data_IF_448181204770
#
_entry.id   IF_448181204770
#
_cell.length_a   1.000
_cell.length_b   1.000
_cell.length_c   1.000
_cell.angle_alpha   90.00
_cell.angle_beta   90.00
_cell.angle_gamma   90.00
#
_symmetry.space_group_name_H-M   'P 1'
#
loop_
_entity.id
_entity.type
_entity.pdbx_description
1 polymer ?
#
# COMPACT_ATOMS: atom_id res chain seq x y z
N UNK A 1 -12.80 3.68 -43.35
CA UNK A 1 -14.51 5.12 -43.15
C UNK A 1 -15.00 4.15 -41.99
N UNK A 2 -15.57 4.94 -40.79
CA UNK A 2 -15.92 4.55 -39.69
C UNK A 2 -15.68 3.08 -38.85
N UNK A 3 -15.50 3.39 -37.45
CA UNK A 3 -15.75 4.46 -36.09
C UNK A 3 -15.07 4.27 -35.04
N UNK A 4 -13.98 5.00 -34.92
CA UNK A 4 -13.76 5.02 -33.63
C UNK A 4 -14.43 5.93 -32.94
N UNK A 5 -15.02 5.17 -31.87
CA UNK A 5 -15.54 5.97 -30.37
C UNK A 5 -16.26 4.35 -29.41
N UNK A 6 -15.23 5.01 -28.35
CA UNK A 6 -15.60 4.56 -26.89
C UNK A 6 -14.57 4.61 -25.83
N UNK A 7 -14.33 5.53 -25.68
CA UNK A 7 -13.11 5.98 -24.62
C UNK A 7 -14.10 6.99 -23.31
N UNK A 8 -13.55 6.52 -21.98
CA UNK A 8 -14.34 7.13 -21.06
C UNK A 8 -15.71 6.71 -20.07
N UNK A 9 -14.80 6.45 -18.63
CA UNK A 9 -15.77 6.64 -17.89
C UNK A 9 -15.73 4.98 -17.10
N UNK A 10 -14.91 4.54 -16.02
CA UNK A 10 -15.16 4.33 -14.63
C UNK A 10 -13.88 4.77 -13.65
N UNK A 11 -14.16 5.26 -12.88
CA UNK A 11 -13.43 5.49 -11.84
C UNK A 11 -13.19 4.25 -10.83
N UNK A 12 -12.07 3.62 -10.38
CA UNK A 12 -11.86 2.73 -9.44
C UNK A 12 -10.21 3.23 -9.08
N UNK A 13 -9.65 4.20 -8.23
CA UNK A 13 -8.81 4.62 -7.53
C UNK A 13 -7.78 3.46 -7.10
N UNK A 14 -7.46 2.45 -7.09
CA UNK A 14 -6.59 1.81 -7.45
C UNK A 14 -6.08 0.83 -8.40
N UNK A 15 -5.80 0.67 -9.17
CA UNK A 15 -5.54 -0.44 -10.33
C UNK A 15 -5.05 0.38 -11.96
N UNK A 16 -3.39 -0.02 -11.83
CA UNK A 16 -3.14 -0.06 -13.39
C UNK A 16 -2.09 -1.17 -13.55
N UNK A 17 -2.11 -2.06 -13.92
CA UNK A 17 -1.00 -2.62 -14.23
C UNK A 17 0.21 -1.85 -15.33
N UNK A 18 1.24 -2.55 -15.30
CA UNK A 18 2.70 -2.16 -16.65
C UNK A 18 2.15 -2.35 -18.09
N UNK A 19 1.79 -1.02 -19.20
CA UNK A 19 2.13 -1.33 -20.20
C UNK A 19 3.62 -0.38 -20.70
N UNK A 20 4.53 -0.77 -20.78
CA UNK A 20 5.72 0.08 -21.62
C UNK A 20 5.59 0.31 -22.91
N UNK A 21 5.23 1.67 -23.47
CA UNK A 21 4.97 2.03 -24.82
C UNK A 21 6.67 2.08 -25.28
N UNK A 22 6.84 2.15 -26.30
CA UNK A 22 8.75 2.80 -27.42
C UNK A 22 8.67 3.78 -27.22
N UNK A 23 10.03 4.19 -26.64
CA UNK A 23 10.78 5.75 -27.29
C UNK A 23 10.49 6.13 -28.94
N UNK A 24 10.00 6.60 -28.84
CA UNK A 24 10.47 7.45 -30.35
C UNK A 24 11.42 9.06 -30.14
N UNK A 25 12.93 8.53 -31.10
CA UNK A 25 14.08 9.52 -31.15
C UNK A 25 13.53 10.47 -32.03
N UNK A 26 13.69 11.81 -31.53
CA UNK A 26 13.70 12.82 -32.83
C UNK A 26 15.25 14.15 -32.31
N UNK A 27 15.92 13.79 -33.68
CA UNK A 27 17.09 14.51 -33.44
C UNK A 27 17.08 15.86 -33.30
N UNK A 28 18.03 16.46 -32.83
CA UNK A 28 18.35 17.78 -32.41
C UNK A 28 19.68 18.38 -33.84
N UNK A 29 18.81 19.81 -34.06
CA UNK A 29 20.33 20.60 -34.69
C UNK A 29 19.81 22.22 -34.19
N UNK A 30 21.50 22.28 -34.14
CA UNK A 30 21.69 23.54 -33.55
C UNK A 30 22.34 24.14 -34.71
N UNK A 31 22.82 25.61 -34.32
CA UNK A 31 22.73 26.77 -33.52
C UNK A 31 22.63 27.96 -34.17
N UNK A 32 21.84 29.41 -33.46
CA UNK A 32 22.87 30.21 -33.62
C UNK A 32 22.73 31.61 -32.12
N UNK A 33 23.90 32.15 -32.10
CA UNK A 33 24.02 33.02 -31.12
C UNK A 33 23.10 34.10 -30.65
N UNK A 34 22.95 34.49 -29.76
CA UNK A 34 23.37 35.90 -28.76
C UNK A 34 23.49 36.26 -27.34
N UNK A 35 24.37 36.60 -26.80
CA UNK A 35 24.39 36.76 -24.74
C UNK A 35 22.55 38.01 -24.08
N UNK A 36 22.62 37.62 -23.44
CA UNK A 36 23.44 38.75 -22.07
C UNK A 36 22.25 38.01 -20.68
N UNK A 37 22.76 38.64 -19.78
CA UNK A 37 22.47 38.60 -18.23
C UNK A 37 20.99 38.77 -17.76
N UNK A 38 20.09 37.20 -17.06
CA UNK A 38 19.84 37.85 -16.10
C UNK A 38 19.00 37.09 -14.82
N UNK A 39 19.42 36.89 -13.87
CA UNK A 39 19.13 35.82 -13.00
C UNK A 39 17.97 35.58 -12.86
N UNK A 40 17.41 34.64 -12.59
CA UNK A 40 16.00 33.89 -12.78
C UNK A 40 15.87 32.45 -11.79
N UNK A 41 15.22 32.47 -10.80
CA UNK A 41 14.71 31.83 -10.23
C UNK A 41 14.64 30.04 -10.61
N UNK A 42 15.12 28.95 -10.81
CA UNK A 42 14.32 27.68 -11.15
C UNK A 42 13.15 27.45 -10.96
N UNK A 43 12.33 27.71 -11.80
CA UNK A 43 10.92 27.14 -12.07
C UNK A 43 10.17 25.79 -11.58
N UNK A 44 9.76 25.45 -11.01
CA UNK A 44 9.16 24.02 -10.68
C UNK A 44 8.66 23.91 -12.45
N UNK A 45 8.99 22.93 -12.85
CA UNK A 45 8.25 22.22 -13.55
C UNK A 45 7.08 21.24 -13.43
N UNK A 46 5.83 21.82 -13.29
CA UNK A 46 4.62 21.73 -14.16
C UNK A 46 4.08 20.24 -13.39
N UNK A 47 2.62 20.17 -12.86
CA UNK A 47 2.24 18.97 -13.09
C UNK A 47 0.71 19.77 -13.50
N UNK A 48 -0.10 20.02 -14.83
CA UNK A 48 -1.35 20.50 -14.91
C UNK A 48 -2.27 19.40 -14.17
N UNK A 49 -3.10 20.32 -13.83
CA UNK A 49 -4.65 19.72 -12.80
C UNK A 49 -5.64 19.34 -14.07
N UNK A 50 -6.43 18.10 -13.86
CA UNK A 50 -7.56 17.86 -13.96
C UNK A 50 -8.09 17.91 -13.14
N UNK A 51 -9.17 18.97 -13.01
CA UNK A 51 -10.49 18.98 -12.23
C UNK A 51 -11.36 18.07 -12.27
N UNK A 52 -11.36 16.71 -11.07
CA UNK A 52 -12.79 16.16 -10.74
C UNK A 52 -13.49 16.27 -10.05
N UNK A 53 -14.42 16.99 -9.45
CA UNK A 53 -15.21 16.70 -8.31
C UNK A 53 -16.36 15.26 -8.82
N UNK A 54 -16.03 14.43 -7.58
CA UNK A 54 -17.29 13.53 -7.47
C UNK A 54 -18.20 13.86 -6.28
N UNK A 55 -19.20 13.91 -6.78
CA UNK A 55 -20.64 14.18 -6.04
C UNK A 55 -20.76 12.88 -5.14
N UNK A 56 -20.25 12.71 -4.07
CA UNK A 56 -21.13 12.06 -2.99
C UNK A 56 -22.40 12.05 -2.58
N UNK A 57 -23.59 11.86 -2.73
CA UNK A 57 -24.83 11.54 -2.05
C UNK A 57 -24.93 10.36 -1.15
N UNK A 58 -24.77 10.00 0.01
CA UNK A 58 -25.71 9.33 1.03
C UNK A 58 -26.56 10.35 2.16
N UNK A 59 -27.33 10.12 1.96
CA UNK A 59 -28.31 10.27 3.05
C UNK A 59 -28.44 9.52 4.38
N UNK A 60 -27.68 10.34 5.48
CA UNK A 60 -28.17 9.42 6.36
C UNK A 60 -29.80 8.98 7.26
N UNK A 61 -30.27 8.25 6.86
CA UNK A 61 -31.23 7.33 7.89
C UNK A 61 -30.75 7.63 9.04
N UNK A 62 -31.12 8.37 10.22
CA UNK A 62 -31.23 8.45 11.62
C UNK A 62 -32.11 7.45 12.49
N UNK A 63 -31.58 6.37 12.43
CA UNK A 63 -32.63 5.36 13.62
C UNK A 63 -32.22 6.17 14.97
N UNK A 64 -32.98 6.60 15.71
CA UNK A 64 -32.95 6.65 17.16
C UNK A 64 -33.81 5.34 17.35
N UNK A 65 -32.86 4.89 18.84
CA UNK A 65 -33.56 3.92 19.97
C UNK A 65 -32.83 2.78 20.37
N UNK A 66 -31.81 2.86 20.94
CA UNK A 66 -32.20 2.04 22.33
C UNK A 66 -31.40 2.41 23.36
N UNK A 67 -31.76 2.60 24.71
CA UNK A 67 -30.83 3.01 26.10
C UNK A 67 -30.36 1.98 26.82
N UNK A 68 -29.36 2.09 27.20
CA UNK A 68 -28.84 0.71 28.01
C UNK A 68 -27.70 0.19 27.75
N UNK A 69 -26.43 0.53 27.89
CA UNK A 69 -25.07 0.17 28.23
C UNK A 69 -23.91 1.60 27.89
N UNK A 70 -23.18 1.72 28.94
CA UNK A 70 -21.77 2.64 28.61
C UNK A 70 -21.29 2.18 27.76
N UNK A 71 -21.16 1.50 26.52
CA UNK A 71 -20.56 1.20 25.52
C UNK A 71 -19.63 2.41 25.00
N UNK A 72 -18.22 2.48 25.93
CA UNK A 72 -17.24 3.14 25.66
C UNK A 72 -16.75 3.12 24.15
N UNK A 73 -16.96 4.31 23.46
CA UNK A 73 -16.74 4.26 21.99
C UNK A 73 -15.41 3.14 21.58
N UNK A 74 -15.64 2.32 20.62
CA UNK A 74 -14.47 1.55 20.07
C UNK A 74 -13.45 2.42 20.08
N UNK A 75 -12.09 2.72 20.38
CA UNK A 75 -10.60 3.36 20.28
C UNK A 75 -10.73 3.06 19.01
N UNK A 76 -9.82 4.23 18.03
CA UNK A 76 -9.25 4.17 17.18
C UNK A 76 -8.09 3.74 16.35
N UNK A 77 -7.64 3.06 16.01
CA UNK A 77 -6.29 2.60 15.85
C UNK A 77 -5.24 3.22 16.31
N UNK A 78 -4.94 4.78 15.92
CA UNK A 78 -4.32 5.87 16.54
C UNK A 78 -4.18 5.87 17.84
N UNK A 79 -5.08 5.78 18.71
CA UNK A 79 -5.44 5.77 20.10
C UNK A 79 -4.99 4.79 20.49
N UNK A 80 -4.73 3.71 20.02
CA UNK A 80 -4.60 2.16 20.24
C UNK A 80 -2.86 2.01 20.26
N UNK A 81 -2.44 2.98 18.95
CA UNK A 81 -1.09 2.38 19.01
C UNK A 81 -0.35 3.48 19.46
N UNK A 82 -0.80 4.57 20.21
CA UNK A 82 -0.13 5.70 20.61
C UNK A 82 -0.19 5.50 22.41
N UNK A 83 -1.39 4.80 23.14
CA UNK A 83 -1.27 4.15 24.51
C UNK A 83 -0.47 2.90 24.56
N UNK A 84 -0.17 1.79 23.26
CA UNK A 84 1.07 0.76 23.36
C UNK A 84 2.45 1.81 23.11
N UNK A 85 2.37 2.73 22.39
CA UNK A 85 4.03 3.36 22.43
C UNK A 85 3.96 3.98 23.90
N UNK A 86 3.23 4.41 24.68
CA UNK A 86 3.52 5.30 25.90
C UNK A 86 3.52 4.11 26.83
N UNK A 87 2.95 3.09 26.70
CA UNK A 87 3.04 2.00 28.08
C UNK A 87 4.46 0.79 27.25
N UNK A 88 5.63 1.34 26.05
CA UNK A 88 6.86 0.44 26.19
C UNK A 88 6.60 -0.56 25.29
N UNK A 89 5.13 -1.44 24.78
CA UNK A 89 5.09 -2.44 23.98
C UNK A 89 5.67 -2.31 22.31
N UNK A 90 6.69 -1.51 22.24
CA UNK A 90 7.35 -1.82 21.26
C UNK A 90 7.83 -3.05 21.21
N UNK A 91 7.94 -3.66 19.72
CA UNK A 91 8.63 -4.98 19.65
C UNK A 91 9.71 -4.70 18.67
N UNK A 92 10.04 -3.67 19.21
CA UNK A 92 11.26 -3.98 18.15
C UNK A 92 12.70 -3.53 19.24
N UNK A 93 13.58 -3.98 18.07
CA UNK A 93 15.30 -3.81 19.08
C UNK A 93 15.89 -2.42 19.29
N UNK A 94 15.59 -2.20 18.14
CA UNK A 94 15.94 -0.10 17.69
C UNK A 94 14.78 0.55 17.41
N UNK A 95 14.49 1.80 17.86
CA UNK A 95 13.59 2.29 17.53
C UNK A 95 13.48 3.05 16.51
N UNK A 96 12.50 3.66 15.57
CA UNK A 96 12.86 4.03 14.81
C UNK A 96 13.07 5.56 14.60
N UNK A 97 13.83 5.67 13.52
CA UNK A 97 15.07 7.44 13.73
C UNK A 97 13.73 8.21 13.64
N UNK A 98 13.85 9.36 14.07
CA UNK A 98 13.18 10.37 13.69
C UNK A 98 13.69 11.73 13.48
N UNK A 99 13.94 12.33 12.46
CA UNK A 99 14.62 12.94 11.96
C UNK A 99 13.33 14.77 11.81
N UNK A 100 13.68 15.78 12.53
CA UNK A 100 12.61 17.00 12.20
C UNK A 100 13.26 17.81 11.21
N UNK A 101 14.39 17.57 10.81
CA UNK A 101 14.91 18.75 9.67
C UNK A 101 15.40 18.56 8.39
N UNK A 102 14.82 18.98 7.67
CA UNK A 102 14.82 18.20 5.93
C UNK A 102 16.09 19.24 5.51
N UNK A 103 17.17 18.24 4.97
CA UNK A 103 18.45 19.33 4.44
C UNK A 103 18.17 18.63 2.92
N UNK A 104 17.83 19.43 1.74
CA UNK A 104 17.95 18.73 0.45
C UNK A 104 19.07 19.93 0.19
N UNK A 105 19.95 19.32 -0.64
CA UNK A 105 20.72 19.11 -1.56
C UNK A 105 21.22 18.52 -3.12
N UNK A 106 22.18 18.63 -3.27
CA UNK A 106 22.99 17.79 -4.74
C UNK A 106 24.30 17.26 -4.06
N UNK A 107 24.93 15.78 -4.73
CA UNK A 107 26.05 15.46 -4.41
C UNK A 107 26.64 15.83 -6.08
N UNK A 108 27.86 15.66 -5.36
CA UNK A 108 29.33 16.07 -6.83
C UNK A 108 29.13 15.52 -7.85
N UNK A 109 27.84 14.53 -8.23
CA UNK A 109 27.25 14.63 -9.70
C UNK A 109 25.92 15.04 -9.84
N UNK A 110 25.56 16.09 -9.01
CA UNK A 110 24.51 16.66 -8.88
C UNK A 110 23.17 15.72 -9.18
N UNK A 111 22.99 14.68 -8.38
CA UNK A 111 22.16 13.90 -8.06
C UNK A 111 21.58 14.31 -6.49
N UNK A 112 19.82 14.76 -6.69
CA UNK A 112 19.16 15.05 -5.90
C UNK A 112 19.88 14.30 -4.50
N UNK A 113 19.98 14.75 -3.39
CA UNK A 113 19.69 14.52 -1.98
C UNK A 113 18.99 14.95 -1.03
N UNK A 114 18.22 13.78 -0.27
CA UNK A 114 17.48 13.98 0.82
C UNK A 114 18.52 13.71 2.14
N UNK A 115 18.61 14.55 3.05
CA UNK A 115 19.78 14.13 4.24
C UNK A 115 21.37 13.77 3.71
N UNK A 116 21.01 12.39 4.56
CA UNK A 116 22.30 11.51 3.73
C UNK A 116 22.15 10.35 2.83
N UNK A 117 20.78 10.35 2.05
CA UNK A 117 20.31 9.84 1.19
C UNK A 117 20.49 10.40 -0.68
N UNK A 118 21.27 10.00 -0.85
CA UNK A 118 21.49 10.09 -2.53
C UNK A 118 20.26 9.71 -3.44
N UNK A 119 19.62 10.11 -4.16
CA UNK A 119 18.61 9.40 -4.89
C UNK A 119 18.81 8.95 -6.21
N UNK A 120 18.33 7.51 -6.60
CA UNK A 120 18.78 7.12 -7.20
C UNK A 120 17.73 7.17 -8.64
N UNK A 121 16.90 6.64 -8.67
CA UNK A 121 15.88 6.55 -9.61
C UNK A 121 14.48 5.75 -8.75
N UNK A 122 12.97 6.44 -9.39
CA UNK A 122 11.71 5.93 -8.97
C UNK A 122 11.58 4.28 -9.11
N UNK A 123 10.99 3.89 -8.19
CA UNK A 123 11.14 2.75 -8.33
C UNK A 123 9.16 2.28 -8.29
N UNK A 124 8.23 3.24 -7.65
CA UNK A 124 6.80 2.90 -7.91
C UNK A 124 6.17 4.61 -7.31
N UNK A 125 4.86 4.07 -7.23
CA UNK A 125 3.92 4.46 -6.48
C UNK A 125 2.78 3.94 -5.64
N UNK A 126 3.26 4.22 -4.19
CA UNK A 126 1.90 4.00 -3.09
C UNK A 126 1.05 4.89 -3.54
N UNK A 127 0.07 3.72 -2.11
CA UNK A 127 -1.49 4.67 -2.38
C UNK A 127 -1.80 6.62 -2.57
N UNK A 128 -0.62 7.04 -1.57
CA UNK A 128 -0.66 8.55 -1.38
C UNK A 128 0.83 9.82 -1.81
N UNK A 129 1.65 8.98 -2.25
CA UNK A 129 3.12 9.20 -2.55
C UNK A 129 3.87 8.58 -3.95
N UNK A 130 4.86 8.84 -4.13
CA UNK A 130 5.68 8.06 -5.07
C UNK A 130 6.98 7.74 -3.88
N UNK A 131 7.17 6.50 -4.88
CA UNK A 131 8.09 5.91 -4.10
C UNK A 131 9.76 5.75 -4.81
N UNK A 132 10.39 6.26 -4.33
CA UNK A 132 11.80 6.00 -5.38
C UNK A 132 13.32 5.26 -4.53
N UNK A 133 14.26 4.90 -4.74
CA UNK A 133 15.50 3.92 -4.30
C UNK A 133 16.39 4.98 -4.03
N UNK A 134 16.99 4.94 -3.04
CA UNK A 134 17.76 6.04 -2.41
C UNK A 134 19.07 5.13 -1.89
N UNK A 135 20.24 5.73 -1.91
CA UNK A 135 21.78 5.41 -1.88
C UNK A 135 21.57 6.03 -0.18
N UNK A 136 22.95 5.50 0.47
CA UNK A 136 22.52 6.46 1.92
C UNK A 136 24.31 6.65 1.83
N UNK A 137 25.03 8.06 2.03
CA UNK A 137 26.04 8.28 1.65
C UNK A 137 26.96 7.64 2.96
N UNK A 138 26.39 7.59 3.98
CA UNK A 138 26.54 6.45 5.15
C UNK A 138 27.10 5.46 5.51
N UNK A 139 26.10 4.58 5.01
CA UNK A 139 26.48 2.97 5.35
C UNK A 139 26.32 2.29 3.70
N UNK A 140 26.27 3.05 2.43
CA UNK A 140 26.47 2.73 1.09
C UNK A 140 24.75 1.34 1.17
N UNK A 141 23.83 1.17 2.05
CA UNK A 141 22.86 0.68 1.88
C UNK A 141 21.93 1.03 1.23
N UNK A 142 20.96 0.26 0.36
CA UNK A 142 20.11 0.92 -0.63
C UNK A 142 18.55 1.19 0.44
N UNK A 143 17.97 2.10 0.11
CA UNK A 143 16.29 2.54 1.08
C UNK A 143 15.41 2.61 0.14
N UNK A 144 13.89 2.10 0.01
CA UNK A 144 12.98 2.77 0.17
C UNK A 144 12.37 4.02 0.52
N UNK A 145 12.43 5.13 -0.39
CA UNK A 145 12.11 6.13 0.53
C UNK A 145 10.42 6.31 -0.51
N UNK A 146 9.58 6.62 0.45
CA UNK A 146 8.02 7.11 -0.06
C UNK A 146 7.60 8.63 0.34
N UNK A 147 7.70 9.49 -0.48
CA UNK A 147 7.88 10.75 -0.07
C UNK A 147 5.76 11.63 -0.40
N UNK A 148 5.67 11.57 0.55
CA UNK A 148 4.31 12.83 0.41
C UNK A 148 4.22 14.67 0.72
N UNK A 149 3.11 14.99 0.18
CA UNK A 149 2.65 16.79 0.71
C UNK A 149 1.90 16.70 1.44
N UNK A 150 2.41 17.32 2.59
CA UNK A 150 1.55 17.16 3.66
C UNK A 150 0.15 18.18 3.60
N UNK A 151 0.28 19.32 3.01
CA UNK A 151 -0.71 19.92 2.49
C UNK A 151 -1.70 19.06 1.57
N UNK A 152 -1.53 18.91 0.40
CA UNK A 152 -2.47 17.64 -0.30
C UNK A 152 -3.32 16.60 0.58
N UNK A 153 -2.59 15.85 1.10
CA UNK A 153 -3.15 14.76 2.27
C UNK A 153 -3.73 15.35 3.14
N UNK A 154 -3.87 16.56 3.85
CA UNK A 154 -4.40 17.22 5.01
C UNK A 154 -6.03 17.45 4.42
N UNK A 155 -6.03 17.48 3.08
CA UNK A 155 -7.19 18.25 2.41
C UNK A 155 -8.08 16.97 1.85
N UNK A 156 -6.95 16.04 1.27
CA UNK A 156 -7.74 14.69 0.65
C UNK A 156 -8.69 13.88 1.70
N UNK A 157 -9.77 14.13 1.47
CA UNK A 157 -10.78 13.26 2.22
C UNK A 157 -11.03 11.75 2.17
N UNK A 158 -10.68 10.70 2.76
CA UNK A 158 -11.11 9.49 2.67
C UNK A 158 -12.22 9.17 3.15
N UNK A 159 -12.73 9.78 4.17
CA UNK A 159 -14.00 9.26 5.34
C UNK A 159 -14.28 10.78 5.40
N UNK A 160 -15.84 10.68 6.03
CA UNK A 160 -16.35 12.08 6.72
C UNK A 160 -15.40 12.89 7.59
N UNK A 161 -14.64 12.09 8.25
CA UNK A 161 -14.14 12.82 9.58
C UNK A 161 -11.98 12.15 9.26
N UNK A 162 -12.00 11.73 8.08
CA UNK A 162 -10.37 10.79 7.81
C UNK A 162 -10.10 11.16 6.27
N UNK A 163 -8.89 11.98 7.17
CA UNK A 163 -7.46 12.48 5.91
C UNK A 163 -6.87 11.04 5.71
N UNK A 164 -6.42 11.61 4.07
CA UNK A 164 -4.98 10.53 3.36
C UNK A 164 -3.80 10.64 4.54
N UNK A 165 -3.53 11.94 5.14
CA UNK A 165 -2.53 12.00 6.32
C UNK A 165 -2.51 11.37 7.34
N UNK A 166 -3.91 10.97 7.74
CA UNK A 166 -4.06 9.66 8.94
C UNK A 166 -3.88 9.04 8.67
N UNK A 167 -4.39 8.12 7.44
CA UNK A 167 -3.62 6.96 6.79
C UNK A 167 -2.42 6.70 6.92
N UNK A 168 -1.41 7.97 6.48
CA UNK A 168 0.00 7.99 6.49
C UNK A 168 0.77 7.87 8.19
N UNK A 169 0.05 8.20 8.91
CA UNK A 169 0.21 8.45 9.70
C UNK A 169 0.25 7.26 11.21
N UNK A 170 -1.43 6.90 10.64
CA UNK A 170 -1.23 5.28 11.12
C UNK A 170 -0.57 4.54 10.68
N UNK A 171 0.10 4.29 9.31
CA UNK A 171 0.90 3.62 8.63
C UNK A 171 1.96 3.03 9.74
N UNK A 172 3.02 4.74 9.51
CA UNK A 172 3.77 5.05 10.80
C UNK A 172 3.96 4.23 11.77
N UNK A 173 2.60 4.63 12.56
CA UNK A 173 2.06 4.18 14.21
C UNK A 173 2.98 2.75 14.07
N UNK A 174 1.99 1.94 12.87
CA UNK A 174 2.12 1.19 13.04
C UNK A 174 3.61 0.16 12.86
N UNK A 175 3.84 0.67 11.97
CA UNK A 175 5.20 0.36 11.39
C UNK A 175 6.76 0.52 12.97
N UNK A 176 6.28 1.74 13.04
CA UNK A 176 7.26 2.09 14.57
C UNK A 176 6.80 1.13 15.58
N UNK A 177 6.24 0.29 15.28
CA UNK A 177 6.02 -1.21 16.54
C UNK A 177 6.35 -2.26 16.31
N UNK A 178 6.45 -2.98 15.17
CA UNK A 178 6.70 -3.78 14.08
C UNK A 178 8.11 -4.26 14.06
N UNK A 179 9.33 -5.45 14.35
CA UNK A 179 10.17 -5.70 13.91
C UNK A 179 9.88 -7.29 13.68
N UNK A 180 10.18 -8.11 12.33
CA UNK A 180 9.94 -9.22 12.06
C UNK A 180 10.65 -9.36 10.69
N UNK A 181 11.20 -10.69 10.54
CA UNK A 181 12.39 -10.86 9.26
C UNK A 181 11.39 -10.98 8.05
N UNK A 182 10.18 -11.16 8.15
CA UNK A 182 8.56 -11.48 7.16
C UNK A 182 8.30 -10.37 7.09
N UNK A 183 8.56 -9.11 7.55
CA UNK A 183 7.81 -7.96 7.51
C UNK A 183 8.89 -6.75 6.87
N UNK A 184 8.51 -5.67 5.70
CA UNK A 184 9.21 -4.51 5.38
C UNK A 184 9.49 -3.37 6.99
N UNK A 185 10.77 -3.40 7.08
CA UNK A 185 11.45 -2.59 7.89
C UNK A 185 10.91 -1.05 7.76
N UNK A 186 10.52 0.33 8.94
CA UNK A 186 10.78 1.13 8.81
C UNK A 186 12.15 1.88 9.43
N UNK A 187 13.00 2.20 9.03
CA UNK A 187 14.30 2.73 9.27
C UNK A 187 14.04 3.81 10.04
N UNK A 188 13.82 5.08 9.07
CA UNK A 188 13.29 6.14 9.29
C UNK A 188 12.30 7.16 9.13
N UNK A 189 11.70 8.24 9.98
CA UNK A 189 10.53 9.55 9.58
C UNK A 189 10.88 10.39 9.23
N UNK A 190 11.03 11.20 8.38
CA UNK A 190 11.76 12.34 8.30
C UNK A 190 10.54 13.59 8.20
N UNK A 191 9.87 14.34 9.25
CA UNK A 191 9.06 15.10 9.44
C UNK A 191 9.22 16.66 10.01
N UNK A 192 9.72 17.55 9.04
CA UNK A 192 10.55 18.86 9.45
C UNK A 192 8.76 19.56 8.99
N UNK A 193 8.66 20.42 10.54
CA UNK A 193 7.62 20.91 10.47
C UNK A 193 7.44 21.92 9.73
N UNK A 194 8.83 22.56 9.19
CA UNK A 194 8.70 23.85 8.44
C UNK A 194 8.65 23.97 6.95
N UNK A 195 8.15 22.42 6.27
CA UNK A 195 8.46 22.03 4.95
C UNK A 195 7.12 21.25 4.50
N UNK A 196 6.66 21.47 3.50
CA UNK A 196 5.29 20.44 3.08
C UNK A 196 5.44 18.91 3.15
N UNK A 197 6.74 18.54 3.10
CA UNK A 197 7.25 17.51 2.51
C UNK A 197 7.22 16.21 3.85
N UNK A 198 7.03 14.77 3.72
CA UNK A 198 7.12 14.00 4.54
C UNK A 198 7.36 12.85 3.81
N UNK A 199 8.33 12.03 4.48
CA UNK A 199 9.38 11.10 4.14
C UNK A 199 9.28 9.50 5.37
N UNK A 200 8.93 8.83 4.56
CA UNK A 200 9.41 7.19 5.02
C UNK A 200 10.36 6.95 4.36
N UNK A 201 11.75 6.45 5.38
CA UNK A 201 12.46 5.37 4.66
C UNK A 201 12.67 4.52 5.23
N UNK A 202 12.37 3.16 4.59
CA UNK A 202 11.69 2.04 4.17
C UNK A 202 13.27 1.20 3.83
N UNK A 203 13.68 -0.04 3.92
CA UNK A 203 14.15 -0.61 3.92
C UNK A 203 14.00 -1.25 2.84
N UNK A 204 15.11 -1.65 1.55
CA UNK A 204 14.67 -1.55 0.57
C UNK A 204 15.26 -3.24 -0.05
N UNK A 205 14.12 -3.96 -0.77
CA UNK A 205 13.74 -5.15 -0.70
C UNK A 205 13.88 -5.47 -2.21
N UNK A 206 14.80 -6.22 -3.44
CA UNK A 206 14.88 -5.78 -4.58
C UNK A 206 14.07 -6.38 -5.62
N UNK A 207 13.38 -7.62 -4.88
CA UNK A 207 12.71 -8.52 -6.19
C UNK A 207 11.26 -7.90 -5.89
N UNK A 208 9.89 -8.72 -6.39
CA UNK A 208 8.76 -8.56 -6.20
C UNK A 208 8.49 -10.14 -7.31
N UNK A 209 7.29 -10.69 -6.23
CA UNK A 209 6.92 -11.75 -7.66
C UNK A 209 6.14 -10.96 -8.45
N UNK A 210 6.16 -11.52 -9.84
CA UNK A 210 5.20 -10.59 -10.90
C UNK A 210 4.53 -12.14 -11.76
N UNK A 211 3.59 -11.51 -11.79
CA UNK A 211 2.58 -12.70 -12.79
C UNK A 211 2.31 -12.04 -13.74
N UNK A 212 2.82 -12.45 -14.95
CA UNK A 212 3.39 -11.83 -16.28
C UNK A 212 1.94 -12.70 -17.11
N UNK A 213 1.08 -12.32 -17.10
CA UNK A 213 -0.37 -12.51 -17.14
C UNK A 213 -0.50 -13.26 -18.74
N UNK A 214 0.16 -13.88 -19.02
CA UNK A 214 0.79 -14.28 -21.12
C UNK A 214 1.37 -15.92 -20.88
N UNK A 215 0.31 -17.09 -20.26
CA UNK A 215 0.96 -18.06 -20.45
C UNK A 215 0.49 -19.35 -19.43
N UNK A 216 0.40 -20.68 -19.80
CA UNK A 216 -0.05 -21.81 -19.14
C UNK A 216 1.17 -22.20 -17.71
N UNK A 217 2.41 -21.25 -18.07
CA UNK A 217 3.47 -21.38 -17.36
C UNK A 217 4.15 -20.42 -16.12
N UNK A 218 2.67 -19.48 -15.82
CA UNK A 218 3.66 -18.50 -14.88
C UNK A 218 3.40 -18.60 -13.82
N UNK A 219 2.78 -19.71 -13.21
CA UNK A 219 2.93 -20.31 -11.69
C UNK A 219 4.45 -20.72 -11.46
N UNK A 220 4.50 -20.36 -9.92
CA UNK A 220 5.45 -20.78 -9.26
C UNK A 220 5.24 -22.23 -8.90
N UNK A 221 6.48 -23.38 -9.08
CA UNK A 221 6.51 -24.56 -8.54
C UNK A 221 6.36 -24.11 -7.17
N UNK A 222 5.47 -25.37 -6.84
CA UNK A 222 5.34 -25.53 -5.39
C UNK A 222 6.03 -25.74 -4.41
N UNK A 223 7.40 -26.13 -4.32
CA UNK A 223 8.63 -26.13 -4.06
C UNK A 223 8.51 -24.11 -3.04
N UNK A 224 8.65 -23.83 -4.22
CA UNK A 224 9.06 -21.99 -4.10
C UNK A 224 7.07 -21.61 -3.80
N UNK A 225 6.52 -21.60 -3.52
CA UNK A 225 5.30 -21.72 -3.64
C UNK A 225 5.16 -21.58 -1.76
N UNK A 226 5.59 -23.17 -1.52
CA UNK A 226 5.63 -23.58 0.14
C UNK A 226 6.37 -22.76 0.73
N UNK A 227 8.02 -22.29 0.07
CA UNK A 227 8.65 -21.52 1.06
C UNK A 227 8.08 -20.14 1.25
N UNK A 228 7.57 -19.55 0.11
CA UNK A 228 7.13 -18.24 0.13
C UNK A 228 5.54 -18.23 1.27
N UNK A 229 4.64 -19.19 0.97
CA UNK A 229 3.39 -19.19 1.76
C UNK A 229 4.01 -19.24 3.02
N UNK A 230 4.78 -19.72 3.81
CA UNK A 230 5.50 -19.85 4.81
C UNK A 230 5.99 -18.74 5.35
N UNK A 231 6.58 -17.86 4.87
CA UNK A 231 7.05 -16.69 5.10
C UNK A 231 6.29 -15.18 5.47
N UNK A 232 5.29 -15.49 4.43
CA UNK A 232 3.95 -14.62 4.33
C UNK A 232 2.98 -14.92 5.73
N UNK A 233 2.65 -16.50 5.96
CA UNK A 233 2.11 -17.22 7.25
C UNK A 233 2.69 -16.29 8.24
N UNK A 234 4.26 -16.69 8.67
CA UNK A 234 4.79 -16.13 9.97
C UNK A 234 4.91 -14.69 10.26
N UNK A 235 4.58 -13.27 8.65
CA UNK A 235 4.92 -12.49 8.64
C UNK A 235 3.53 -12.30 9.23
N UNK A 236 2.13 -12.86 9.00
CA UNK A 236 0.71 -12.42 9.54
C UNK A 236 0.57 -12.82 10.48
N UNK A 237 1.18 -14.12 11.40
CA UNK A 237 0.74 -14.47 12.37
C UNK A 237 1.46 -13.55 13.32
N UNK A 238 2.76 -13.06 13.23
CA UNK A 238 2.84 -12.13 13.99
C UNK A 238 2.13 -10.43 14.43
N UNK A 239 1.82 -10.56 12.69
CA UNK A 239 0.86 -9.14 12.76
C UNK A 239 -0.47 -9.26 13.98
N UNK A 240 -0.65 -10.42 13.51
CA UNK A 240 -1.98 -11.01 14.17
C UNK A 240 -2.17 -11.25 15.98
N UNK A 241 -0.65 -11.77 16.00
CA UNK A 241 -0.63 -11.72 17.53
C UNK A 241 -0.61 -10.25 18.58
N UNK A 242 -0.52 -9.42 17.59
CA UNK A 242 -0.24 -7.88 17.94
C UNK A 242 -1.58 -7.29 17.37
N UNK A 243 -2.29 -7.96 17.28
CA UNK A 243 -4.00 -7.34 16.65
C UNK A 243 -3.77 -6.08 15.57
N UNK A 244 -3.02 -6.66 14.67
CA UNK A 244 -2.85 -5.62 14.00
C UNK A 244 -3.43 -6.37 12.41
N UNK A 245 -4.21 -6.40 11.99
CA UNK A 245 -5.31 -6.76 10.44
C UNK A 245 -4.30 -5.90 9.31
N UNK A 246 -3.52 -6.67 7.99
CA UNK A 246 -3.15 -5.85 7.06
C UNK A 246 -3.96 -6.06 6.00
N UNK A 247 -5.26 -6.38 5.57
CA UNK A 247 -6.42 -6.28 4.77
C UNK A 247 -6.04 -5.98 3.46
N UNK A 248 -4.63 -5.75 2.45
CA UNK A 248 -4.01 -5.72 1.76
C UNK A 248 -2.80 -6.71 1.43
N UNK A 249 -2.94 -8.06 1.84
CA UNK A 249 -2.32 -9.26 1.46
C UNK A 249 -2.39 -9.32 -0.12
N UNK A 250 -1.39 -9.11 -0.76
CA UNK A 250 -1.75 -9.28 -2.42
C UNK A 250 -0.12 -9.57 -2.77
N UNK A 251 0.57 -10.29 -4.25
CA UNK A 251 1.51 -10.48 -4.74
C UNK A 251 2.12 -9.15 -4.97
N UNK A 252 1.89 -7.83 -4.88
CA UNK A 252 2.60 -6.62 -5.39
C UNK A 252 2.98 -5.97 -3.85
N UNK A 253 2.16 -6.28 -2.85
CA UNK A 253 3.01 -6.10 -1.54
C UNK A 253 4.02 -6.99 -0.64
N UNK A 254 4.19 -7.87 -1.74
CA UNK A 254 4.87 -9.61 -1.13
C UNK A 254 6.29 -8.78 -1.59
N UNK A 255 7.48 -8.51 -1.08
CA UNK A 255 8.37 -7.91 -1.56
C UNK A 255 9.47 -9.48 -1.22
N UNK A 256 10.40 -9.64 -2.50
CA UNK A 256 11.12 -10.90 -2.15
C UNK A 256 12.76 -10.66 -2.41
N UNK A 257 13.31 -10.93 -0.82
CA UNK A 257 14.92 -10.74 -0.92
C UNK A 257 15.70 -11.52 -2.39
N UNK A 258 17.44 -10.86 -2.35
CA UNK A 258 18.41 -11.96 -3.10
C UNK A 258 18.00 -13.20 -2.77
N UNK A 259 17.74 -13.48 -1.39
CA UNK A 259 17.74 -14.36 -0.48
C UNK A 259 16.61 -15.37 -0.83
N UNK A 260 15.96 -15.00 -1.23
CA UNK A 260 14.19 -16.19 -1.50
C UNK A 260 13.10 -15.60 -0.26
N UNK A 261 13.76 -14.88 0.56
CA UNK A 261 12.93 -14.58 1.52
C UNK A 261 11.65 -13.49 1.37
N UNK A 262 10.78 -14.03 1.50
CA UNK A 262 9.31 -13.01 1.69
C UNK A 262 9.31 -11.91 2.41
N UNK A 263 9.10 -10.81 2.49
CA UNK A 263 8.67 -9.72 3.30
C UNK A 263 7.06 -8.73 2.64
N UNK A 264 6.42 -8.79 4.00
CA UNK A 264 5.34 -7.50 3.78
C UNK A 264 5.39 -6.79 3.73
N UNK A 265 5.04 -5.76 2.95
CA UNK A 265 4.86 -4.38 2.66
C UNK A 265 3.65 -3.41 2.57
N UNK A 266 3.50 -2.41 2.69
CA UNK A 266 2.59 -1.24 2.75
C UNK A 266 1.90 -1.32 3.32
N UNK A 267 1.35 -0.97 4.81
CA UNK A 267 0.24 -0.80 5.54
C UNK A 267 -0.43 0.40 5.58
N UNK A 268 -0.81 0.88 4.28
CA UNK A 268 -1.73 2.04 4.03
C UNK A 268 -3.21 1.88 4.61
N UNK A 269 -3.42 0.70 4.50
CA UNK A 269 -5.28 0.10 4.99
C UNK A 269 -5.23 -0.40 5.97
N UNK A 270 -3.95 -1.04 6.64
CA UNK A 270 -3.96 -1.81 8.30
C UNK A 270 -4.53 -0.72 9.19
N UNK A 271 -4.65 -1.97 10.18
CA UNK A 271 -5.67 -1.42 10.91
C UNK A 271 -5.21 -2.13 12.56
N UNK A 272 -4.82 -1.33 13.71
CA UNK A 272 -4.33 -1.64 15.10
C UNK A 272 -6.08 -1.88 16.04
N UNK A 273 -6.48 -3.01 16.74
CA UNK A 273 -7.62 -3.59 17.81
C UNK A 273 -7.05 -3.56 19.09
N UNK A 274 -7.81 -3.01 19.81
CA UNK A 274 -7.28 -3.13 20.96
C UNK A 274 -7.32 -4.65 22.17
N UNK A 275 -8.48 -5.88 21.36
CA UNK A 275 -8.06 -6.95 21.38
C UNK A 275 -8.07 -7.85 20.56
N UNK A 276 -8.66 -9.09 20.60
CA UNK A 276 -9.44 -9.98 19.95
C UNK A 276 -10.55 -9.76 18.77
N UNK A 277 -11.33 -8.40 19.43
CA UNK A 277 -12.45 -8.28 18.47
C UNK A 277 -12.34 -7.23 17.13
N UNK A 278 -11.35 -7.49 16.16
CA UNK A 278 -11.07 -7.66 14.62
C UNK A 278 -12.19 -6.74 13.82
N UNK A 279 -13.04 -6.25 14.32
CA UNK A 279 -14.97 -5.95 13.17
C UNK A 279 -14.67 -5.19 12.64
N UNK A 280 -14.66 -5.50 11.19
CA UNK A 280 -14.29 -3.82 10.62
C UNK A 280 -16.24 -4.30 9.99
N UNK A 281 -16.24 -2.92 9.16
CA UNK A 281 -17.47 -2.53 8.45
C UNK A 281 -16.96 -2.18 7.04
N UNK A 282 -15.90 -1.68 6.81
CA UNK A 282 -15.25 -0.79 4.96
C UNK A 282 -14.36 -2.29 5.13
N UNK A 283 -14.54 -2.64 3.87
CA UNK A 283 -13.10 -3.83 3.46
C UNK A 283 -12.18 -3.07 2.28
N UNK A 284 -11.35 -2.02 2.52
CA UNK A 284 -10.13 -1.35 2.12
C UNK A 284 -9.37 -2.65 1.43
N UNK A 285 -8.86 -2.27 0.41
CA UNK A 285 -7.75 -3.35 -0.40
C UNK A 285 -8.16 -3.79 -1.75
N UNK A 286 -7.74 -4.75 -2.82
CA UNK A 286 -8.23 -4.76 -3.64
C UNK A 286 -9.24 -6.56 -4.25
N UNK A 287 -9.84 -5.67 -4.93
CA UNK A 287 -11.78 -6.66 -4.97
C UNK A 287 -11.19 -7.83 -5.26
N UNK A 288 -10.09 -8.18 -5.73
CA UNK A 288 -9.89 -10.27 -6.42
C UNK A 288 -9.60 -10.86 -4.88
N UNK A 289 -8.96 -9.79 -4.11
CA UNK A 289 -8.67 -10.69 -2.84
C UNK A 289 -9.63 -10.23 -1.66
N UNK A 290 -10.54 -9.92 -2.27
CA UNK A 290 -11.68 -9.33 -0.92
C UNK A 290 -12.45 -11.07 -0.20
N UNK A 291 -12.59 -10.66 0.81
CA UNK A 291 -13.72 -12.27 1.20
C UNK A 291 -14.77 -12.26 1.12
N UNK A 292 -15.26 -13.36 1.15
CA UNK A 292 -17.13 -13.13 0.71
C UNK A 292 -18.35 -12.27 1.73
N UNK A 293 -17.64 -12.44 3.00
CA UNK A 293 -17.65 -11.97 4.25
C UNK A 293 -17.77 -10.63 4.11
N UNK A 294 -16.73 -9.80 3.51
CA UNK A 294 -16.51 -8.51 3.57
C UNK A 294 -17.75 -7.76 2.58
N UNK A 295 -18.17 -8.69 1.66
CA UNK A 295 -19.54 -8.62 0.38
C UNK A 295 -20.49 -8.66 1.18
N UNK A 296 -20.95 -9.51 2.02
CA UNK A 296 -22.15 -9.82 2.23
C UNK A 296 -22.59 -8.62 3.91
N UNK A 297 -21.63 -8.60 4.47
CA UNK A 297 -21.31 -8.20 5.83
C UNK A 297 -21.88 -7.01 6.01
N UNK A 298 -22.70 -6.44 7.40
CA UNK A 298 -22.33 -5.39 8.02
C UNK A 298 -21.13 -5.47 8.43
N UNK A 299 -20.50 -5.99 8.80
CA UNK A 299 -19.65 -6.73 9.73
C UNK A 299 -18.38 -7.83 9.57
N UNK A 300 -17.46 -7.74 9.54
CA UNK A 300 -16.49 -9.22 9.47
C UNK A 300 -15.26 -8.79 10.49
N UNK A 301 -14.70 -10.20 10.32
CA UNK A 301 -13.22 -10.04 11.00
C UNK A 301 -12.21 -10.38 10.29
N UNK A 302 -11.13 -9.15 10.71
CA UNK A 302 -10.05 -8.60 9.93
C UNK A 302 -8.76 -9.89 9.34
N UNK A 303 -8.97 -10.31 10.59
CA UNK A 303 -7.71 -11.25 10.67
C UNK A 303 -8.25 -12.60 9.89
N UNK A 304 -9.68 -12.83 9.84
CA UNK A 304 -10.31 -14.38 8.51
C UNK A 304 -10.00 -13.40 7.18
N UNK A 305 -10.25 -12.05 7.30
CA UNK A 305 -9.97 -11.87 5.81
C UNK A 305 -8.71 -11.53 5.03
N UNK A 306 -7.69 -11.38 6.19
CA UNK A 306 -6.42 -11.69 5.59
C UNK A 306 -6.03 -13.21 5.56
N UNK A 307 -6.52 -14.18 5.89
CA UNK A 307 -6.48 -15.62 6.06
C UNK A 307 -7.13 -15.90 4.37
N UNK A 308 -8.26 -15.13 4.27
CA UNK A 308 -8.82 -15.32 2.84
C UNK A 308 -7.91 -14.62 2.03
N UNK A 309 -7.13 -13.79 1.84
CA UNK A 309 -6.64 -13.16 0.70
C UNK A 309 -5.22 -13.53 0.81
N UNK A 310 -4.81 -14.61 1.82
CA UNK A 310 -3.31 -15.46 1.54
C UNK A 310 -3.84 -16.56 0.80
N UNK A 311 -4.66 -17.05 1.15
CA UNK A 311 -5.26 -18.41 0.30
C UNK A 311 -5.79 -18.23 -1.47
N UNK A 312 -6.00 -16.55 -1.46
CA UNK A 312 -6.46 -16.21 -3.27
C UNK A 312 -4.76 -16.09 -3.47
N UNK A 313 -3.65 -15.28 -2.62
CA UNK A 313 -2.64 -15.22 -3.23
C UNK A 313 -1.72 -16.10 -3.47
N UNK A 314 -2.22 -17.44 -2.68
CA UNK A 314 -1.47 -18.45 -3.23
C UNK A 314 -2.10 -19.63 -4.12
N UNK A 315 -3.00 -19.18 -4.65
CA UNK A 315 -3.51 -19.63 -5.54
C UNK A 315 -3.05 -18.87 -7.12
N UNK A 316 -3.04 -17.51 -6.86
CA UNK A 316 -1.95 -16.86 -7.57
C UNK A 316 -0.71 -17.51 -7.95
N UNK A 317 -0.02 -17.95 -7.29
CA UNK A 317 1.18 -18.27 -7.13
C UNK A 317 1.49 -19.93 -7.69
N UNK A 318 0.47 -20.47 -7.55
CA UNK A 318 0.66 -21.73 -8.13
C UNK A 318 -0.25 -21.83 -9.76
N UNK A 319 -1.17 -21.26 -9.71
CA UNK A 319 -1.73 -21.21 -11.03
C UNK A 319 -1.46 -20.39 -12.00
N UNK A 320 -0.70 -19.17 -11.51
CA UNK A 320 -0.74 -17.66 -12.48
C UNK A 320 -1.60 -17.22 -13.19
N UNK A 321 -2.96 -17.37 -12.05
CA UNK A 321 -3.96 -16.51 -12.54
C UNK A 321 -4.97 -16.36 -11.64
N UNK A 322 -6.00 -15.43 -11.34
CA UNK A 322 -6.67 -15.11 -10.23
C UNK A 322 -8.02 -15.97 -9.98
N UNK A 323 -8.59 -16.38 -8.64
CA UNK A 323 -9.35 -17.62 -8.68
C UNK A 323 -10.85 -16.71 -9.24
N UNK A 324 -11.28 -15.94 -8.94
CA UNK A 324 -12.35 -15.47 -8.76
C UNK A 324 -12.53 -13.65 -9.80
N UNK A 325 -11.29 -13.20 -10.55
CA UNK A 325 -11.38 -12.30 -11.32
C UNK A 325 -12.72 -12.28 -12.55
N UNK A 326 -13.48 -11.62 -12.53
CA UNK A 326 -14.33 -10.87 -13.32
C UNK A 326 -14.20 -10.35 -14.60
N UNK A 327 -14.91 -9.83 -15.49
CA UNK A 327 -14.93 -8.57 -16.53
C UNK A 327 -15.24 -7.71 -16.13
N UNK A 328 -15.93 -7.64 -14.85
CA UNK A 328 -16.35 -5.91 -14.14
C UNK A 328 -15.89 -6.98 -12.30
N UNK A 329 -16.12 -5.55 -12.02
CA UNK A 329 -15.96 -5.64 -10.26
C UNK A 329 -17.05 -6.50 -10.07
N UNK A 330 -18.69 -6.20 -10.30
CA UNK A 330 -19.87 -6.99 -9.83
C UNK A 330 -19.56 -8.75 -10.23
N UNK A 331 -19.50 -8.89 -11.46
CA UNK A 331 -18.89 -9.88 -11.58
C UNK A 331 -17.76 -10.83 -10.98
N UNK A 332 -17.13 -9.92 -10.74
CA UNK A 332 -15.66 -10.24 -9.29
C UNK A 332 -16.66 -10.75 -7.90
N UNK A 333 -17.44 -9.60 -7.65
CA UNK A 333 -17.72 -10.10 -6.39
C UNK A 333 -19.21 -11.67 -6.37
N UNK A 334 -19.68 -11.60 -7.39
CA UNK A 334 -20.76 -12.35 -7.65
C UNK A 334 -19.76 -13.85 -7.75
N UNK A 335 -18.50 -14.24 -8.54
CA UNK A 335 -17.87 -15.41 -8.48
C UNK A 335 -17.27 -15.53 -7.12
N UNK A 336 -16.76 -14.52 -6.05
CA UNK A 336 -16.12 -14.75 -5.37
C UNK A 336 -17.87 -15.12 -4.00
N UNK A 337 -18.63 -15.23 -4.15
CA UNK A 337 -19.81 -15.21 -3.43
C UNK A 337 -20.24 -16.75 -3.69
N UNK A 338 -20.54 -16.82 -5.12
CA UNK A 338 -20.84 -18.01 -5.80
C UNK A 338 -19.99 -19.27 -5.33
N UNK A 339 -18.75 -19.20 -5.55
CA UNK A 339 -17.84 -20.31 -5.09
C UNK A 339 -17.47 -20.55 -3.21
N UNK A 340 -17.56 -19.58 -2.30
CA UNK A 340 -17.51 -19.32 -1.16
C UNK A 340 -19.03 -20.52 -0.95
N UNK A 341 -20.34 -20.34 -1.41
CA UNK A 341 -21.42 -21.22 -1.13
C UNK A 341 -20.81 -22.20 -1.26
N UNK A 342 -20.38 -22.66 -2.54
CA UNK A 342 -20.10 -23.88 -3.33
C UNK A 342 -19.05 -24.74 -2.26
N UNK A 343 -17.92 -24.46 -1.95
CA UNK A 343 -16.92 -24.95 -1.34
C UNK A 343 -17.43 -25.47 0.23
N UNK A 344 -18.21 -24.32 0.96
CA UNK A 344 -18.94 -24.47 2.18
C UNK A 344 -19.80 -25.92 1.98
N UNK A 345 -20.51 -25.81 0.91
CA UNK A 345 -21.80 -27.10 0.94
C UNK A 345 -21.54 -28.35 0.16
N UNK A 346 -20.08 -28.68 -0.36
CA UNK A 346 -19.60 -29.91 -0.99
C UNK A 346 -19.00 -30.49 -0.06
N UNK A 347 -19.28 -31.59 1.04
CA UNK A 347 -18.36 -31.99 2.10
C UNK A 347 -17.35 -32.36 1.14
N UNK A 348 -16.28 -32.72 2.26
CA UNK A 348 -14.94 -33.30 1.51
C UNK A 348 -15.44 -34.94 1.48
N UNK A 349 -16.39 -35.31 0.63
CA UNK A 349 -16.43 -37.04 0.47
C UNK A 349 -15.54 -37.22 -0.45
N UNK A 350 -14.74 -38.28 0.59
CA UNK A 350 -13.54 -38.87 0.62
C UNK A 350 -13.47 -39.32 -0.59
N UNK A 351 -11.59 -39.32 -1.27
CA UNK A 351 -10.59 -39.69 -2.25
C UNK A 351 -10.03 -40.55 -1.52
#
# INVERSE_FOLDING_TARGET
MLNKTLSFAMGCCSCFGFIRTPNRQSQRSKPTTNNNLCQEPLLDDDIEDEEGEPLYNDEVTNNSGDEGAEETRPKRSEEILNFRVENGMICRQFPVKETRKLVRSEDENGNKMINEYIREYKIGSGSYGKVALYRSSVDDKHYAIKAFHKSYLLKLRVAPSETAMMDVLREVLIMKMLEHPNIVNLIEVIDDPETDNFYMVLEYVEGKWICEGSGPTCGLGEETARRYLRDIVSGLTYLHAHNIVHLDIKPDNLLITCHGTVKIGDFSVSQAFEDDKDELRRSPGTPVFTAPECILGVKYGGKAADTWAVGVTLYCMILGEYPFLGDTLQDTYDKILYMAFMFILVPISQS
#
